data_IF_817509103856
#
_entry.id   IF_817509103856
#
_cell.length_a   1.000
_cell.length_b   1.000
_cell.length_c   1.000
_cell.angle_alpha   90.00
_cell.angle_beta   90.00
_cell.angle_gamma   90.00
#
_symmetry.space_group_name_H-M   'P 1'
#
loop_
_entity.id
_entity.type
_entity.pdbx_description
1 polymer ?
#
# COMPACT_ATOMS: atom_id res chain seq x y z
N UNK A 1 21.20 12.31 -28.48
CA UNK A 1 21.62 12.26 -29.74
C UNK A 1 22.41 10.89 -29.86
N UNK A 2 22.07 9.91 -30.74
CA UNK A 2 22.50 8.83 -30.69
C UNK A 2 22.72 8.86 -32.47
N UNK A 3 24.49 8.75 -32.97
CA UNK A 3 25.01 8.68 -34.37
C UNK A 3 25.90 8.17 -34.17
N UNK A 4 25.86 7.41 -35.62
CA UNK A 4 26.90 6.13 -36.34
C UNK A 4 27.02 6.09 -37.62
N UNK A 5 27.91 6.03 -38.08
CA UNK A 5 29.01 5.79 -39.60
C UNK A 5 28.73 4.67 -39.81
N UNK A 6 28.67 4.61 -41.13
CA UNK A 6 28.45 3.07 -41.72
C UNK A 6 29.65 3.29 -42.97
N UNK A 7 29.97 2.48 -44.18
CA UNK A 7 30.94 2.23 -45.34
C UNK A 7 29.94 3.15 -46.08
N UNK A 8 31.03 3.65 -46.89
CA UNK A 8 30.56 4.85 -48.24
C UNK A 8 29.83 4.03 -48.85
N UNK A 9 28.42 4.43 -49.60
CA UNK A 9 27.53 3.89 -50.24
C UNK A 9 28.44 3.89 -51.90
N UNK A 10 28.17 2.67 -52.59
CA UNK A 10 28.57 2.34 -53.79
C UNK A 10 27.79 3.23 -54.90
N UNK A 11 27.94 3.22 -55.98
CA UNK A 11 27.28 3.63 -57.44
C UNK A 11 26.07 2.32 -57.67
N UNK A 12 24.87 2.37 -57.78
CA UNK A 12 24.07 1.06 -58.10
C UNK A 12 24.77 0.40 -59.32
N UNK A 13 25.06 -0.71 -59.48
CA UNK A 13 24.62 -1.56 -60.69
C UNK A 13 23.75 -2.16 -61.53
N UNK A 14 22.78 -2.35 -60.26
CA UNK A 14 21.66 -3.23 -60.67
C UNK A 14 20.56 -3.10 -59.86
N UNK A 15 20.85 -2.95 -58.69
CA UNK A 15 19.40 -2.29 -57.65
C UNK A 15 19.86 -1.27 -57.36
N UNK A 16 19.67 0.02 -57.45
CA UNK A 16 19.67 1.35 -56.55
C UNK A 16 18.71 0.89 -55.12
N UNK A 17 19.19 1.81 -53.70
CA UNK A 17 18.82 1.51 -52.72
C UNK A 17 17.70 2.43 -52.67
N UNK A 18 16.58 1.75 -52.36
CA UNK A 18 15.39 2.71 -52.01
C UNK A 18 15.11 3.98 -50.78
N UNK A 19 14.32 5.10 -50.66
CA UNK A 19 13.69 5.13 -49.40
C UNK A 19 12.83 4.03 -48.38
N UNK A 20 11.95 3.41 -49.41
CA UNK A 20 11.03 2.30 -48.87
C UNK A 20 11.95 0.87 -47.98
N UNK A 21 12.72 0.59 -49.22
CA UNK A 21 13.95 -0.12 -48.50
C UNK A 21 14.74 0.12 -47.15
N UNK A 22 14.86 1.28 -47.23
CA UNK A 22 15.65 2.15 -45.67
C UNK A 22 15.00 1.92 -44.64
N UNK A 23 13.74 3.00 -44.93
CA UNK A 23 12.57 2.76 -44.02
C UNK A 23 12.73 1.35 -43.05
N UNK A 24 12.03 0.81 -44.74
CA UNK A 24 12.16 -0.45 -43.58
C UNK A 24 12.89 -1.39 -42.64
N UNK A 25 14.32 -1.03 -43.48
CA UNK A 25 15.19 -1.66 -42.00
C UNK A 25 15.08 -0.73 -41.17
N UNK A 26 15.05 0.50 -41.16
CA UNK A 26 15.17 1.57 -40.07
C UNK A 26 14.30 1.17 -39.13
N UNK A 27 13.39 1.16 -39.22
CA UNK A 27 12.02 1.27 -38.46
C UNK A 27 12.74 0.02 -37.33
N UNK A 28 13.22 -1.17 -38.02
CA UNK A 28 12.89 -2.77 -37.18
C UNK A 28 13.67 -2.49 -35.89
N UNK A 29 12.83 -2.35 -34.87
CA UNK A 29 12.95 -2.15 -33.07
C UNK A 29 13.10 -3.73 -32.52
N UNK A 30 12.86 -4.57 -33.08
CA UNK A 30 12.40 -5.92 -32.00
C UNK A 30 13.91 -5.80 -31.62
N UNK A 31 13.61 -6.55 -30.14
CA UNK A 31 14.84 -7.06 -29.34
C UNK A 31 14.96 -5.98 -28.30
N UNK A 32 14.70 -4.74 -28.44
CA UNK A 32 14.84 -3.64 -27.67
C UNK A 32 13.34 -3.06 -27.26
N UNK A 33 13.43 -2.28 -25.89
CA UNK A 33 12.12 -1.70 -25.67
C UNK A 33 11.86 0.00 -26.01
N UNK A 34 11.96 -0.28 -27.21
CA UNK A 34 11.27 1.08 -28.55
C UNK A 34 10.62 0.41 -29.63
N UNK A 35 10.43 1.88 -29.74
CA UNK A 35 9.67 1.78 -31.38
C UNK A 35 9.46 2.94 -31.70
N UNK A 36 9.84 2.34 -33.21
CA UNK A 36 10.09 3.72 -34.59
C UNK A 36 9.02 4.71 -34.49
N UNK A 37 9.17 5.84 -34.06
CA UNK A 37 8.32 6.63 -34.65
C UNK A 37 7.98 7.20 -36.19
N UNK A 38 9.07 7.62 -36.15
CA UNK A 38 9.14 8.07 -37.67
C UNK A 38 10.65 7.63 -38.13
N UNK A 39 10.92 7.81 -39.97
CA UNK A 39 11.80 7.67 -40.23
C UNK A 39 12.35 8.43 -41.29
N UNK A 40 13.47 9.69 -41.64
CA UNK A 40 13.50 10.50 -42.20
C UNK A 40 14.59 10.03 -43.40
N UNK A 41 14.17 9.34 -44.60
CA UNK A 41 15.75 9.14 -45.66
C UNK A 41 15.75 10.91 -46.23
N UNK A 42 17.22 10.69 -46.69
CA UNK A 42 17.61 11.34 -47.92
C UNK A 42 18.71 10.63 -48.41
N UNK A 43 18.63 10.47 -49.65
CA UNK A 43 19.72 9.62 -50.88
C UNK A 43 19.77 10.81 -51.85
N UNK A 44 21.58 11.15 -51.71
CA UNK A 44 22.07 11.57 -52.89
C UNK A 44 22.35 10.34 -54.53
N UNK A 45 21.74 10.22 -55.14
CA UNK A 45 21.77 9.51 -56.53
C UNK A 45 21.67 7.85 -56.21
N UNK A 46 21.46 7.57 -57.05
CA UNK A 46 21.29 5.82 -57.32
C UNK A 46 22.34 5.41 -56.68
N UNK A 47 22.27 5.25 -55.69
CA UNK A 47 23.69 4.46 -54.96
C UNK A 47 22.84 2.60 -54.01
N UNK A 48 24.39 1.85 -53.93
CA UNK A 48 23.84 0.91 -53.18
C UNK A 48 24.92 0.98 -51.95
N UNK A 49 24.24 -0.02 -50.60
CA UNK A 49 24.58 -0.07 -49.55
C UNK A 49 24.56 -1.67 -49.27
N UNK A 50 25.13 -2.62 -48.44
CA UNK A 50 24.24 -3.68 -47.88
C UNK A 50 23.34 -4.10 -46.86
N UNK A 51 22.25 -4.51 -47.46
CA UNK A 51 21.40 -5.33 -46.03
C UNK A 51 22.10 -5.08 -44.98
N UNK A 52 23.31 -5.97 -44.64
CA UNK A 52 23.89 -5.78 -43.57
C UNK A 52 24.63 -4.78 -42.84
N UNK A 53 24.88 -3.80 -43.68
CA UNK A 53 25.39 -2.19 -43.11
C UNK A 53 24.64 -1.99 -42.44
N UNK A 54 23.59 -1.75 -43.22
CA UNK A 54 22.02 -0.69 -42.83
C UNK A 54 21.74 -1.42 -41.08
N UNK A 55 21.74 -2.71 -41.09
CA UNK A 55 21.17 -3.41 -39.96
C UNK A 55 22.35 -3.54 -38.76
N UNK A 56 23.18 -3.22 -39.04
CA UNK A 56 24.56 -3.44 -38.02
C UNK A 56 24.72 -1.82 -37.45
N UNK A 57 24.39 -0.50 -38.53
CA UNK A 57 24.32 0.97 -38.09
C UNK A 57 22.87 1.11 -37.26
N UNK A 58 21.72 0.45 -37.39
CA UNK A 58 20.58 0.30 -36.76
C UNK A 58 21.09 -0.22 -35.36
N UNK A 59 21.48 -1.41 -35.20
CA UNK A 59 21.74 -1.84 -34.01
C UNK A 59 22.71 -1.34 -33.15
N UNK A 60 23.91 -0.58 -33.80
CA UNK A 60 25.12 0.29 -33.11
C UNK A 60 23.72 1.65 -32.40
N UNK A 61 23.25 2.20 -33.04
CA UNK A 61 22.75 3.50 -32.68
C UNK A 61 21.54 3.10 -31.61
N UNK A 62 20.84 1.54 -31.36
CA UNK A 62 19.95 1.55 -30.80
C UNK A 62 20.71 0.86 -28.84
N UNK A 63 21.72 0.59 -29.61
CA UNK A 63 23.03 -0.11 -28.37
C UNK A 63 23.59 1.28 -27.13
N UNK A 64 23.84 2.57 -28.25
CA UNK A 64 24.11 3.54 -27.72
C UNK A 64 23.10 4.05 -26.78
N UNK A 65 22.02 4.13 -27.58
CA UNK A 65 20.72 4.85 -27.18
C UNK A 65 20.61 4.08 -25.60
N UNK A 66 20.25 3.05 -25.75
CA UNK A 66 20.14 1.57 -24.31
C UNK A 66 21.26 1.97 -23.83
N UNK A 67 22.77 2.37 -23.82
CA UNK A 67 23.98 2.77 -22.87
C UNK A 67 23.50 3.94 -22.60
N UNK A 68 23.26 5.14 -22.94
CA UNK A 68 22.95 6.67 -23.09
C UNK A 68 22.08 6.38 -21.63
N UNK A 69 20.44 5.71 -22.05
CA UNK A 69 19.48 5.55 -21.40
C UNK A 69 19.32 5.22 -19.64
N UNK A 70 20.64 3.65 -19.98
CA UNK A 70 21.10 3.34 -18.84
C UNK A 70 22.15 3.80 -18.07
N UNK A 71 22.83 5.10 -18.08
CA UNK A 71 23.22 5.52 -17.73
C UNK A 71 22.65 6.34 -16.34
N UNK A 72 23.05 6.08 -14.73
CA UNK A 72 22.63 6.09 -13.80
C UNK A 72 23.60 7.60 -13.49
N UNK A 73 22.28 8.38 -13.53
CA UNK A 73 23.68 9.75 -12.46
C UNK A 73 24.51 9.23 -11.35
N UNK A 74 25.50 10.15 -11.00
CA UNK A 74 26.32 9.11 -9.48
C UNK A 74 25.39 9.71 -8.68
N UNK A 75 25.06 9.15 -7.78
CA UNK A 75 23.94 10.08 -6.47
C UNK A 75 25.20 10.93 -5.97
N UNK A 76 25.06 12.03 -5.49
CA UNK A 76 25.61 12.68 -4.73
C UNK A 76 25.63 12.15 -3.30
N UNK A 77 26.67 11.86 -2.62
CA UNK A 77 26.75 11.42 -1.05
C UNK A 77 26.61 12.82 -0.88
N UNK A 78 25.36 12.24 0.45
CA UNK A 78 25.72 13.48 1.02
C UNK A 78 26.33 13.09 3.13
N UNK A 79 26.65 13.86 4.17
CA UNK A 79 27.11 13.52 4.86
C UNK A 79 25.59 12.73 5.63
N UNK A 80 26.26 11.74 6.37
CA UNK A 80 24.95 10.96 7.26
C UNK A 80 24.63 11.68 8.17
N UNK A 81 23.23 11.92 8.09
CA UNK A 81 22.81 12.74 9.77
C UNK A 81 22.73 11.63 10.25
N UNK A 82 23.51 11.52 11.59
CA UNK A 82 22.90 10.75 12.86
C UNK A 82 21.06 10.76 13.61
N UNK A 83 20.61 9.51 13.74
CA UNK A 83 19.37 9.51 14.16
C UNK A 83 19.22 10.14 15.20
N UNK A 84 18.18 10.90 15.35
CA UNK A 84 17.85 11.69 16.75
C UNK A 84 17.16 10.52 17.39
N UNK A 85 17.25 9.85 18.59
CA UNK A 85 16.66 8.95 19.13
C UNK A 85 15.39 10.05 20.04
N UNK A 86 13.97 8.44 20.09
CA UNK A 86 13.24 8.72 21.04
C UNK A 86 12.75 7.97 21.30
N UNK A 87 12.89 8.09 22.48
CA UNK A 87 12.33 6.62 23.73
C UNK A 87 10.35 6.34 23.34
N UNK A 88 9.59 7.16 22.80
CA UNK A 88 8.17 7.11 22.32
C UNK A 88 7.87 7.03 23.73
N UNK A 89 6.08 7.04 23.92
CA UNK A 89 5.46 6.71 25.15
C UNK A 89 5.43 6.54 26.54
N UNK A 90 5.88 6.63 27.52
CA UNK A 90 5.78 6.29 28.82
C UNK A 90 4.32 6.43 29.62
N UNK A 91 3.98 4.57 30.10
CA UNK A 91 3.27 4.30 30.49
C UNK A 91 1.91 3.16 29.84
N UNK A 92 0.84 3.27 29.95
CA UNK A 92 -0.24 1.82 29.36
C UNK A 92 0.09 2.81 28.16
N UNK A 93 0.04 1.40 27.45
CA UNK A 93 -0.19 1.63 25.96
C UNK A 93 -2.41 1.77 25.76
N UNK A 94 -2.25 2.69 25.02
CA UNK A 94 -3.81 3.08 24.24
C UNK A 94 -4.42 1.72 24.13
N UNK A 95 -6.12 2.37 24.15
CA UNK A 95 -6.83 1.23 22.91
C UNK A 95 -6.88 1.97 21.53
N UNK A 96 -7.01 1.34 20.63
CA UNK A 96 -7.44 2.08 19.55
C UNK A 96 -7.99 0.89 18.54
N UNK A 97 -8.74 0.96 18.00
CA UNK A 97 -9.85 0.00 17.28
C UNK A 97 -10.17 0.06 15.85
N UNK A 98 -9.97 -0.63 15.35
CA UNK A 98 -10.50 -0.64 13.25
C UNK A 98 -11.33 -1.83 13.22
N UNK A 99 -12.55 -1.21 12.65
CA UNK A 99 -13.62 -1.54 12.15
C UNK A 99 -13.97 -2.05 10.68
N UNK A 100 -14.64 -2.86 10.13
CA UNK A 100 -14.64 -3.05 8.77
C UNK A 100 -15.59 -2.46 8.15
N UNK A 101 -16.76 -3.10 8.98
CA UNK A 101 -18.51 -2.48 9.13
C UNK A 101 -18.62 -1.95 9.65
N UNK A 102 -19.52 -0.33 9.60
CA UNK A 102 -20.38 -0.14 10.58
C UNK A 102 -21.54 -1.13 11.89
N UNK A 103 -21.50 -2.13 11.45
CA UNK A 103 -22.25 -3.19 12.00
C UNK A 103 -21.35 -3.24 13.44
N UNK A 104 -19.90 -3.27 12.73
CA UNK A 104 -18.62 -4.04 14.06
C UNK A 104 -19.10 -2.93 15.16
N UNK A 105 -19.92 -2.00 14.86
CA UNK A 105 -19.83 -0.78 15.85
C UNK A 105 -20.89 -0.77 17.10
N UNK A 106 -20.30 -1.84 17.82
CA UNK A 106 -21.58 -2.51 19.23
C UNK A 106 -21.61 -0.91 20.48
N UNK A 107 -22.51 -1.19 21.21
CA UNK A 107 -22.33 0.05 22.17
C UNK A 107 -21.49 -0.02 23.28
N UNK A 108 -21.08 -1.48 23.55
CA UNK A 108 -20.15 -2.03 24.70
C UNK A 108 -18.59 -1.29 23.82
N UNK A 109 -18.42 -1.52 22.65
CA UNK A 109 -16.77 -0.54 21.62
C UNK A 109 -17.11 0.95 22.37
N UNK A 110 -18.15 1.37 22.26
CA UNK A 110 -18.51 2.99 22.36
C UNK A 110 -18.34 3.22 24.18
N UNK A 111 -18.99 1.88 25.06
CA UNK A 111 -18.19 2.63 26.16
C UNK A 111 -17.05 2.54 26.76
N UNK A 112 -16.21 1.58 25.80
CA UNK A 112 -15.00 1.18 26.21
C UNK A 112 -14.39 2.98 25.72
N UNK A 113 -14.53 3.61 25.30
CA UNK A 113 -13.76 4.55 24.50
C UNK A 113 -12.95 4.50 24.04
N UNK A 114 -12.65 3.99 23.11
CA UNK A 114 -11.16 3.96 22.25
C UNK A 114 -10.88 5.34 22.09
N UNK A 115 -9.44 5.26 22.30
CA UNK A 115 -8.98 6.82 21.79
C UNK A 115 -8.97 7.03 20.76
N UNK A 116 -8.39 6.34 19.62
CA UNK A 116 -9.46 6.29 18.36
C UNK A 116 -10.17 4.97 17.74
N UNK A 117 -11.31 5.72 16.73
CA UNK A 117 -12.15 4.77 16.01
C UNK A 117 -11.72 4.57 14.45
N UNK A 118 -11.10 3.52 14.24
CA UNK A 118 -10.61 3.83 12.87
C UNK A 118 -11.64 3.18 11.89
N UNK A 119 -12.36 3.98 11.09
CA UNK A 119 -13.91 3.32 10.42
C UNK A 119 -13.23 3.40 8.80
N UNK A 120 -14.13 2.53 7.87
CA UNK A 120 -13.98 2.78 5.87
C UNK A 120 -14.33 4.16 5.96
N UNK A 121 -13.73 5.22 4.97
CA UNK A 121 -14.50 6.38 4.43
C UNK A 121 -15.98 5.40 4.06
N UNK A 122 -15.89 4.42 3.20
CA UNK A 122 -16.86 4.28 2.21
C UNK A 122 -18.04 4.16 3.47
N UNK A 123 -17.88 3.06 4.18
CA UNK A 123 -18.68 3.40 5.55
C UNK A 123 -19.19 4.20 6.78
N UNK A 124 -18.28 5.74 6.33
CA UNK A 124 -18.85 6.84 7.56
C UNK A 124 -19.54 7.81 6.50
N UNK A 125 -19.69 7.25 5.06
CA UNK A 125 -20.24 8.44 3.87
C UNK A 125 -21.72 7.36 3.74
N UNK A 126 -21.90 6.18 4.32
CA UNK A 126 -22.55 5.14 4.32
C UNK A 126 -24.21 5.85 5.86
N UNK A 127 -23.22 6.29 6.81
CA UNK A 127 -23.56 6.50 8.14
C UNK A 127 -23.69 8.10 8.37
N UNK A 128 -23.99 9.11 7.32
CA UNK A 128 -23.04 10.26 8.16
C UNK A 128 -23.61 11.07 9.71
N UNK A 129 -24.38 10.19 10.14
CA UNK A 129 -24.62 10.45 11.91
C UNK A 129 -23.78 9.78 12.62
N UNK A 130 -22.37 8.85 12.25
CA UNK A 130 -21.82 8.40 12.82
C UNK A 130 -20.58 9.04 13.66
N UNK A 131 -20.16 10.42 12.84
CA UNK A 131 -19.41 11.45 13.87
C UNK A 131 -20.31 11.57 15.13
N UNK A 132 -21.48 11.90 14.72
CA UNK A 132 -22.39 13.01 16.28
C UNK A 132 -22.65 11.55 17.28
N UNK A 133 -22.06 10.36 16.95
CA UNK A 133 -23.08 9.22 18.08
C UNK A 133 -21.37 9.25 19.06
N UNK A 134 -20.33 9.50 18.45
CA UNK A 134 -18.80 9.56 19.25
C UNK A 134 -18.42 10.24 20.09
N UNK A 135 -18.77 9.99 21.73
CA UNK A 135 -18.27 11.05 22.35
C UNK A 135 -16.89 11.42 21.82
N UNK A 136 -16.60 12.78 22.55
CA UNK A 136 -15.95 13.87 22.50
C UNK A 136 -14.19 13.21 22.91
N UNK A 137 -14.18 12.00 23.47
CA UNK A 137 -13.21 11.20 23.58
C UNK A 137 -12.77 10.01 23.02
N UNK A 138 -13.78 9.72 21.85
CA UNK A 138 -13.18 8.71 20.92
C UNK A 138 -12.99 9.53 19.57
N UNK A 139 -11.31 9.75 19.11
CA UNK A 139 -11.82 10.48 17.86
C UNK A 139 -11.81 9.25 16.66
N UNK A 140 -12.71 9.53 15.99
CA UNK A 140 -13.31 9.14 14.72
C UNK A 140 -11.54 9.49 13.35
N UNK A 141 -11.19 8.50 13.17
CA UNK A 141 -10.33 8.34 11.76
C UNK A 141 -10.68 7.41 10.45
N UNK A 142 -11.37 8.31 9.35
CA UNK A 142 -11.59 7.74 8.11
C UNK A 142 -10.09 6.72 7.10
N UNK A 143 -10.91 5.77 7.23
CA UNK A 143 -9.20 4.90 6.79
C UNK A 143 -9.43 4.75 5.20
N UNK A 144 -8.43 5.00 4.63
CA UNK A 144 -8.52 5.23 2.86
C UNK A 144 -8.21 4.01 2.12
N UNK A 145 -8.99 3.91 1.08
CA UNK A 145 -8.66 2.86 0.50
C UNK A 145 -6.93 2.37 -0.08
N UNK A 146 -6.41 1.27 0.16
CA UNK A 146 -5.09 1.36 -0.04
C UNK A 146 -4.07 1.58 -1.33
N UNK A 147 -5.32 1.56 -2.13
CA UNK A 147 -5.08 1.86 -3.38
C UNK A 147 -5.97 3.07 -3.75
N UNK A 148 -5.45 3.45 -4.42
CA UNK A 148 -5.98 4.79 -5.53
C UNK A 148 -5.46 5.05 -6.84
N UNK A 149 -6.24 4.46 -7.95
CA UNK A 149 -5.76 5.22 -9.46
C UNK A 149 -5.78 6.31 -9.56
N UNK A 150 -4.97 6.86 -10.65
CA UNK A 150 -5.08 8.76 -10.85
C UNK A 150 -6.46 8.85 -11.69
N UNK A 151 -7.08 7.94 -12.16
CA UNK A 151 -8.74 8.10 -12.45
C UNK A 151 -9.64 7.55 -11.15
N UNK A 152 -9.42 7.81 -10.14
CA UNK A 152 -10.53 7.67 -8.69
C UNK A 152 -10.16 9.03 -7.87
N UNK A 153 -8.85 9.68 -8.06
CA UNK A 153 -8.07 11.20 -7.32
C UNK A 153 -9.69 11.86 -7.28
N UNK A 154 -10.33 12.67 -8.59
CA UNK A 154 -11.58 13.27 -8.39
C UNK A 154 -12.29 12.79 -7.27
N UNK A 155 -12.90 11.29 -7.24
CA UNK A 155 -13.64 10.89 -6.63
C UNK A 155 -13.54 10.97 -5.48
N UNK A 156 -11.98 10.34 -4.57
CA UNK A 156 -11.74 10.29 -3.75
C UNK A 156 -11.70 11.97 -2.35
N UNK A 157 -11.08 12.81 -3.95
CA UNK A 157 -11.12 14.26 -3.32
C UNK A 157 -12.50 15.12 -2.94
N UNK A 158 -13.90 14.58 -3.38
CA UNK A 158 -15.02 14.79 -3.18
C UNK A 158 -15.29 14.31 -1.82
N UNK A 159 -14.92 12.91 -1.67
CA UNK A 159 -15.35 11.99 -0.79
C UNK A 159 -14.44 12.64 0.77
N UNK A 160 -13.31 13.33 0.52
CA UNK A 160 -12.85 13.94 2.02
C UNK A 160 -13.17 15.37 1.95
N UNK A 161 -14.03 15.81 1.26
CA UNK A 161 -14.81 17.06 1.60
C UNK A 161 -16.11 17.07 1.82
N UNK A 162 -16.53 15.62 1.44
CA UNK A 162 -17.35 15.35 2.07
C UNK A 162 -17.60 15.02 3.69
N UNK A 163 -16.74 14.02 3.96
CA UNK A 163 -16.47 13.73 5.67
C UNK A 163 -15.54 14.82 6.65
N UNK A 164 -15.05 15.78 5.93
CA UNK A 164 -14.56 16.61 6.45
C UNK A 164 -15.83 17.73 6.91
N UNK A 165 -17.00 18.00 5.96
CA UNK A 165 -18.10 18.54 6.30
C UNK A 165 -18.64 17.88 7.87
N UNK A 166 -18.89 16.23 7.47
CA UNK A 166 -19.48 15.90 8.56
C UNK A 166 -18.68 15.49 9.83
N UNK A 167 -17.35 16.48 10.00
CA UNK A 167 -16.39 16.69 11.56
C UNK A 167 -15.72 15.63 11.54
N UNK A 168 -15.42 14.99 10.21
CA UNK A 168 -14.20 13.67 10.62
C UNK A 168 -12.75 14.70 10.10
N UNK A 169 -11.96 14.82 11.38
CA UNK A 169 -10.63 15.38 10.86
C UNK A 169 -9.20 14.58 10.91
N UNK A 170 -9.74 13.54 10.87
CA UNK A 170 -8.40 12.55 10.98
C UNK A 170 -8.60 11.18 9.91
N UNK A 171 -7.29 11.29 9.06
CA UNK A 171 -7.38 10.10 8.11
C UNK A 171 -6.20 8.75 8.55
N UNK A 172 -6.92 7.63 8.20
CA UNK A 172 -5.86 6.31 8.32
C UNK A 172 -5.21 6.45 6.84
N UNK A 173 -4.12 6.64 6.70
CA UNK A 173 -3.57 5.99 5.17
C UNK A 173 -2.55 5.31 5.24
N UNK A 174 -2.63 4.35 3.88
CA UNK A 174 -2.09 2.54 3.90
C UNK A 174 -0.80 3.13 2.68
N UNK A 175 -0.69 4.15 2.00
CA UNK A 175 0.08 4.23 0.39
C UNK A 175 1.20 6.10 0.48
N UNK A 176 2.18 6.03 0.71
CA UNK A 176 2.73 7.26 0.70
C UNK A 176 1.84 7.89 -0.23
N UNK A 177 1.51 8.04 -1.53
CA UNK A 177 0.65 8.92 -2.60
C UNK A 177 -0.50 9.67 -1.78
N UNK A 178 -1.05 9.12 -0.42
CA UNK A 178 -2.23 9.80 -0.16
C UNK A 178 -1.68 11.03 0.93
N UNK A 179 -0.34 11.08 1.53
CA UNK A 179 -0.04 11.66 2.19
C UNK A 179 -0.26 13.21 1.97
N UNK A 180 -0.03 13.51 0.79
CA UNK A 180 -0.04 15.06 0.22
C UNK A 180 -1.50 15.25 -0.14
N UNK A 181 -2.47 14.41 -0.70
CA UNK A 181 -4.01 14.60 -0.78
C UNK A 181 -4.72 14.50 0.65
N UNK A 182 -4.48 13.81 1.69
CA UNK A 182 -5.11 14.37 3.09
C UNK A 182 -4.90 15.40 3.66
N UNK A 183 -3.30 16.02 3.76
CA UNK A 183 -2.52 17.27 4.05
C UNK A 183 -3.19 18.27 3.65
N UNK A 184 -3.30 18.24 2.17
CA UNK A 184 -4.00 19.38 1.09
C UNK A 184 -5.57 19.80 1.51
N UNK A 185 -6.10 18.59 1.89
CA UNK A 185 -7.63 18.69 2.51
C UNK A 185 -7.57 19.12 3.79
N UNK A 186 -6.69 19.29 4.36
CA UNK A 186 -6.56 19.74 5.74
C UNK A 186 -7.14 18.70 6.94
N UNK A 187 -6.16 17.29 6.82
CA UNK A 187 -6.36 16.35 8.00
C UNK A 187 -5.17 15.99 8.75
N UNK A 188 -5.65 15.95 9.71
CA UNK A 188 -4.87 14.90 10.62
C UNK A 188 -4.25 13.76 9.66
N UNK A 189 -3.29 13.07 9.46
CA UNK A 189 -2.53 11.81 9.21
C UNK A 189 -2.03 10.98 10.34
N UNK A 190 -3.06 10.18 10.29
CA UNK A 190 -2.15 8.35 10.90
C UNK A 190 -2.09 7.36 9.78
N UNK A 191 -0.63 6.81 9.91
CA UNK A 191 0.09 6.04 9.23
C UNK A 191 -0.25 4.57 9.72
N UNK A 192 -0.97 3.68 8.52
CA UNK A 192 -1.32 2.44 8.87
C UNK A 192 -0.22 1.07 8.05
N UNK A 193 -0.49 0.71 8.11
CA UNK A 193 0.73 -1.13 8.04
C UNK A 193 0.78 -1.13 6.28
N UNK A 194 0.55 -0.17 5.81
CA UNK A 194 0.82 -0.33 4.19
C UNK A 194 1.84 0.99 4.66
N UNK A 195 2.31 1.45 5.09
CA UNK A 195 3.52 2.46 5.23
C UNK A 195 4.90 1.45 5.33
N UNK A 196 4.63 0.13 6.13
CA UNK A 196 5.54 -0.42 6.14
C UNK A 196 6.75 -0.13 6.69
N UNK A 197 6.74 0.21 7.94
CA UNK A 197 7.40 0.42 8.72
C UNK A 197 8.55 -0.04 9.58
N UNK A 198 9.24 -0.51 8.75
CA UNK A 198 10.69 -1.31 9.54
C UNK A 198 11.80 -0.94 10.65
N UNK A 199 12.30 0.42 10.41
CA UNK A 199 13.26 1.03 10.83
C UNK A 199 12.67 2.61 11.37
N UNK A 200 13.83 2.98 11.95
CA UNK A 200 13.68 4.21 12.84
C UNK A 200 13.89 5.77 11.32
N UNK A 201 14.74 5.13 10.58
CA UNK A 201 14.97 6.16 9.18
C UNK A 201 13.38 6.36 8.54
N UNK A 202 12.96 5.23 8.31
CA UNK A 202 11.24 5.42 8.12
C UNK A 202 10.48 6.41 8.75
N UNK A 203 10.51 5.73 9.82
CA UNK A 203 10.15 6.72 11.38
C UNK A 203 10.38 8.26 11.11
N UNK A 204 11.42 8.58 11.24
CA UNK A 204 11.83 10.21 10.62
C UNK A 204 11.50 10.63 9.57
N UNK A 205 11.29 10.04 8.58
CA UNK A 205 10.95 10.75 7.10
C UNK A 205 9.28 10.23 7.12
N UNK A 206 8.66 9.80 8.10
CA UNK A 206 7.08 10.09 8.33
C UNK A 206 6.58 11.38 9.54
N UNK A 207 7.42 11.04 10.36
CA UNK A 207 7.83 12.28 11.06
C UNK A 207 8.09 13.80 10.23
N UNK A 208 8.97 13.61 9.22
CA UNK A 208 9.06 14.76 8.50
C UNK A 208 8.21 15.31 7.80
N UNK A 209 7.08 14.35 7.35
CA UNK A 209 6.46 14.44 6.47
C UNK A 209 4.83 14.65 7.30
N UNK A 210 5.15 14.85 8.23
CA UNK A 210 4.19 15.21 9.55
C UNK A 210 2.60 14.51 9.44
N UNK A 211 3.34 12.84 9.76
CA UNK A 211 2.47 11.83 10.48
C UNK A 211 2.46 12.17 11.76
N UNK A 212 1.23 11.78 12.50
CA UNK A 212 0.69 11.82 13.97
C UNK A 212 0.74 10.77 14.39
N UNK A 213 0.70 9.68 13.94
CA UNK A 213 0.83 8.44 14.52
C UNK A 213 0.94 6.99 13.49
N UNK A 214 1.40 6.11 13.62
CA UNK A 214 1.91 5.12 12.93
C UNK A 214 1.65 3.89 13.44
N UNK A 215 0.96 2.92 12.65
CA UNK A 215 0.94 1.34 13.13
C UNK A 215 2.24 0.86 12.30
N UNK A 216 3.26 -0.07 13.17
CA UNK A 216 4.33 -0.16 12.75
C UNK A 216 4.09 -1.77 11.97
N UNK A 217 5.32 -2.07 10.90
CA UNK A 217 4.79 -3.28 10.87
C UNK A 217 4.47 -4.56 11.62
N UNK A 218 4.08 -5.44 11.61
CA UNK A 218 3.24 -6.58 12.33
C UNK A 218 4.37 -7.67 11.89
N UNK A 219 4.93 -7.43 10.95
CA UNK A 219 6.29 -8.93 10.34
C UNK A 219 7.62 -7.99 11.68
N UNK A 220 7.58 -7.27 12.38
CA UNK A 220 8.72 -6.84 13.20
C UNK A 220 9.01 -7.66 14.29
N UNK A 221 9.65 -7.85 14.79
CA UNK A 221 9.53 -9.11 16.21
C UNK A 221 9.80 -8.05 17.72
N UNK A 222 9.70 -8.32 18.35
CA UNK A 222 9.33 -7.48 19.93
C UNK A 222 10.77 -6.74 20.36
N UNK A 223 12.38 -7.43 19.81
CA UNK A 223 13.68 -6.38 19.69
C UNK A 223 13.81 -5.24 18.90
N UNK A 224 13.46 -5.86 17.86
CA UNK A 224 13.21 -4.76 16.47
C UNK A 224 12.13 -3.05 16.62
N UNK A 225 10.67 -3.62 17.41
CA UNK A 225 10.02 -2.59 18.12
C UNK A 225 10.49 -2.10 19.13
N UNK A 226 11.46 -2.65 19.86
CA UNK A 226 12.02 -1.84 21.08
C UNK A 226 13.16 -1.15 20.57
N UNK A 227 13.90 -1.40 19.48
CA UNK A 227 14.82 -0.91 18.90
C UNK A 227 14.73 0.10 17.87
N UNK A 228 13.42 0.76 17.39
CA UNK A 228 12.63 1.63 16.15
C UNK A 228 12.47 2.63 17.42
N UNK A 229 13.48 4.04 16.60
CA UNK A 229 13.65 5.34 17.49
C UNK A 229 11.53 5.68 17.23
N UNK A 230 10.74 5.79 17.88
CA UNK A 230 9.48 6.39 17.63
C UNK A 230 9.09 8.23 17.60
N UNK A 231 9.95 7.83 16.70
CA UNK A 231 9.96 9.66 15.90
C UNK A 231 8.46 10.31 15.99
N UNK A 232 7.30 9.27 15.70
CA UNK A 232 5.65 9.60 15.78
C UNK A 232 5.25 8.48 16.93
N UNK A 233 3.99 9.17 17.77
CA UNK A 233 3.32 8.29 18.82
C UNK A 233 3.05 6.28 17.60
N UNK A 234 3.12 5.49 17.89
CA UNK A 234 3.68 3.94 17.73
C UNK A 234 2.14 3.53 18.11
N UNK A 235 1.81 2.42 17.44
CA UNK A 235 0.86 1.80 17.23
C UNK A 235 1.48 0.12 17.01
N UNK A 236 0.87 -0.82 17.46
CA UNK A 236 0.84 -2.38 16.99
C UNK A 236 -0.23 -2.86 16.70
N UNK A 237 -0.70 -4.15 16.09
CA UNK A 237 -1.82 -5.07 16.30
C UNK A 237 -1.53 -6.08 17.03
N UNK A 238 -2.48 -5.98 18.07
CA UNK A 238 -2.76 -7.14 19.12
C UNK A 238 -3.98 -8.17 18.31
N UNK A 239 -4.71 -7.34 17.95
CA UNK A 239 -6.07 -8.61 17.39
C UNK A 239 -6.31 -8.20 16.22
N UNK A 240 -6.63 -9.45 15.60
CA UNK A 240 -7.33 -9.56 13.82
C UNK A 240 -6.70 -10.06 13.06
N UNK A 241 -7.47 -10.29 11.65
CA UNK A 241 -6.61 -10.85 10.39
C UNK A 241 -5.73 -10.31 9.62
N UNK A 242 -4.56 -10.79 9.87
CA UNK A 242 -3.75 -9.83 8.74
C UNK A 242 -3.85 -9.93 7.51
N UNK A 243 -4.06 -9.04 6.94
CA UNK A 243 -3.73 -8.85 5.42
C UNK A 243 -3.21 -9.93 4.80
N UNK A 244 -3.20 -10.42 3.43
CA UNK A 244 -1.92 -11.08 2.89
C UNK A 244 -1.95 -10.80 1.40
N UNK A 245 -3.24 -10.12 0.79
CA UNK A 245 -3.21 -9.87 -0.26
C UNK A 245 -4.04 -9.18 -1.17
N UNK A 246 -3.98 -7.80 -1.84
CA UNK A 246 -5.05 -6.83 -2.30
C UNK A 246 -4.72 -7.46 -3.99
N UNK A 247 -6.23 -7.80 -4.25
CA UNK A 247 -6.30 -7.96 -5.37
C UNK A 247 -7.43 -7.01 -6.15
N UNK A 248 -6.52 -6.43 -7.54
CA UNK A 248 -7.68 -5.92 -8.26
C UNK A 248 -8.82 -6.96 -8.98
N UNK A 249 -8.68 -7.98 -9.29
CA UNK A 249 -9.16 -9.23 -9.61
C UNK A 249 -9.87 -9.51 -8.67
N UNK A 250 -11.42 -9.24 -9.16
CA UNK A 250 -12.57 -9.55 -8.39
C UNK A 250 -12.79 -11.15 -8.54
N UNK A 251 -12.14 -12.14 -7.52
CA UNK A 251 -12.50 -13.43 -7.60
C UNK A 251 -13.65 -14.14 -7.22
N UNK A 252 -14.59 -13.82 -6.88
CA UNK A 252 -16.13 -13.56 -6.58
C UNK A 252 -16.84 -13.56 -7.47
N UNK A 253 -16.63 -12.84 -8.73
CA UNK A 253 -17.16 -12.17 -9.73
C UNK A 253 -16.64 -13.42 -11.11
N UNK A 254 -15.31 -13.63 -11.04
CA UNK A 254 -14.93 -14.58 -11.74
C UNK A 254 -15.12 -15.64 -11.86
N UNK A 255 -15.66 -16.37 -10.63
CA UNK A 255 -16.04 -18.19 -10.32
C UNK A 255 -17.88 -17.81 -10.48
N UNK A 256 -18.20 -16.51 -10.17
CA UNK A 256 -20.00 -16.60 -10.28
C UNK A 256 -20.62 -15.80 -11.76
N UNK A 257 -19.38 -15.24 -12.41
CA UNK A 257 -20.20 -14.53 -13.39
C UNK A 257 -20.79 -13.22 -13.49
N UNK A 258 -20.76 -12.93 -11.74
CA UNK A 258 -21.71 -11.74 -11.68
C UNK A 258 -21.27 -11.14 -10.08
N UNK A 259 -21.51 -9.82 -10.08
CA UNK A 259 -21.13 -9.20 -8.52
C UNK A 259 -21.81 -9.80 -7.63
N UNK A 260 -21.64 -10.77 -6.32
CA UNK A 260 -22.20 -11.02 -5.16
C UNK A 260 -21.04 -11.22 -3.99
N UNK A 261 -20.40 -9.90 -4.10
CA UNK A 261 -20.12 -9.52 -2.73
C UNK A 261 -20.45 -9.29 -1.16
N UNK A 262 -21.82 -9.44 -1.66
CA UNK A 262 -22.98 -9.36 -0.14
C UNK A 262 -23.92 -10.18 -0.16
N UNK A 263 -23.42 -11.44 -0.74
CA UNK A 263 -24.23 -12.63 -0.89
C UNK A 263 -23.83 -13.75 0.11
N UNK A 264 -22.89 -13.19 0.95
CA UNK A 264 -22.31 -13.70 2.39
C UNK A 264 -20.75 -14.03 2.09
N UNK A 265 -20.26 -14.91 2.98
CA UNK A 265 -18.55 -14.56 2.93
C UNK A 265 -18.05 -15.37 1.78
N UNK A 266 -17.15 -14.92 1.26
CA UNK A 266 -16.34 -15.82 0.51
C UNK A 266 -14.40 -16.24 1.19
N UNK A 267 -14.20 -16.89 0.43
CA UNK A 267 -12.93 -17.68 1.13
C UNK A 267 -12.07 -18.44 -0.25
N UNK A 268 -11.07 -18.74 0.28
CA UNK A 268 -10.01 -19.64 -0.80
C UNK A 268 -9.79 -20.63 0.22
N UNK A 269 -9.76 -21.97 -0.07
CA UNK A 269 -9.15 -22.88 0.66
C UNK A 269 -7.56 -23.29 -0.20
N UNK A 270 -6.79 -23.49 0.67
CA UNK A 270 -5.51 -23.98 0.26
C UNK A 270 -5.59 -25.89 0.15
N UNK A 271 -4.68 -26.20 0.00
CA UNK A 271 -4.29 -27.71 -0.65
C UNK A 271 -4.48 -28.44 0.66
N UNK A 272 -4.16 -27.69 1.89
CA UNK A 272 -4.35 -28.26 3.12
C UNK A 272 -5.60 -27.88 3.92
N UNK A 273 -6.67 -27.48 3.33
CA UNK A 273 -8.33 -27.58 3.76
C UNK A 273 -8.28 -26.01 4.67
N UNK A 274 -6.83 -24.95 4.66
CA UNK A 274 -6.72 -23.74 5.56
C UNK A 274 -7.81 -22.77 4.84
N UNK A 275 -8.54 -22.00 5.26
CA UNK A 275 -9.85 -21.45 4.73
C UNK A 275 -8.88 -19.80 4.89
N UNK A 276 -8.96 -18.99 3.95
CA UNK A 276 -8.66 -17.66 3.69
C UNK A 276 -10.18 -16.75 3.14
N UNK A 277 -10.61 -16.18 4.57
CA UNK A 277 -11.89 -15.44 4.15
C UNK A 277 -11.26 -13.73 3.59
N UNK A 278 -12.31 -13.96 2.33
CA UNK A 278 -12.20 -12.61 1.38
C UNK A 278 -13.16 -11.56 1.47
N UNK A 279 -12.58 -10.92 1.44
CA UNK A 279 -13.36 -9.00 2.22
C UNK A 279 -13.28 -8.01 1.11
N UNK A 280 -14.09 -7.54 0.82
CA UNK A 280 -14.18 -6.53 -0.37
C UNK A 280 -13.21 -4.74 0.47
N UNK A 281 -12.45 -4.55 -0.42
CA UNK A 281 -11.61 -3.42 0.02
C UNK A 281 -12.42 -2.30 -0.58
N UNK A 282 -12.89 -1.49 0.84
CA UNK A 282 -13.78 -0.32 1.40
C UNK A 282 -14.26 0.20 -0.09
N UNK A 283 -15.54 -0.28 -0.71
CA UNK A 283 -16.18 1.12 -1.55
C UNK A 283 -15.37 0.51 -2.67
N UNK A 284 -14.48 -0.23 -3.19
CA UNK A 284 -14.03 -0.92 -4.43
C UNK A 284 -14.86 -2.35 -5.22
N UNK A 285 -14.15 -2.42 -6.01
CA UNK A 285 -14.41 -3.82 -6.54
C UNK A 285 -13.09 -5.08 -5.76
N UNK A 286 -12.25 -4.46 -5.69
CA UNK A 286 -10.87 -4.95 -5.26
C UNK A 286 -11.15 -6.06 -3.75
N UNK A 287 -10.37 -7.01 -3.56
CA UNK A 287 -10.49 -8.16 -3.02
C UNK A 287 -9.28 -8.09 -1.96
N UNK A 288 -9.69 -8.15 -0.25
CA UNK A 288 -8.50 -8.63 0.71
C UNK A 288 -8.80 -9.98 0.79
N UNK A 289 -7.59 -10.73 0.52
CA UNK A 289 -7.07 -11.78 1.18
C UNK A 289 -6.90 -11.87 2.42
N UNK A 290 -7.79 -12.47 3.61
CA UNK A 290 -7.17 -12.10 4.89
C UNK A 290 -6.50 -13.69 5.38
N UNK A 291 -5.55 -13.40 6.40
CA UNK A 291 -4.88 -14.76 7.27
C UNK A 291 -6.04 -15.46 7.37
N UNK A 292 -6.21 -16.93 7.43
CA UNK A 292 -7.13 -17.99 7.74
C UNK A 292 -6.73 -18.07 9.37
N UNK A 293 -6.19 -17.64 10.34
CA UNK A 293 -5.65 -17.70 11.77
C UNK A 293 -5.66 -16.26 12.14
N UNK A 294 -6.49 -15.80 12.85
CA UNK A 294 -6.20 -14.66 13.84
C UNK A 294 -5.35 -14.35 14.68
N UNK A 295 -4.77 -13.10 14.72
CA UNK A 295 -3.46 -12.60 15.12
C UNK A 295 -4.08 -12.85 16.82
N UNK A 296 -3.89 -12.95 17.89
CA UNK A 296 -4.43 -13.21 19.15
C UNK A 296 -3.27 -12.81 20.36
N UNK A 297 -3.05 -11.46 20.37
CA UNK A 297 -2.06 -11.45 21.87
C UNK A 297 -2.67 -10.33 22.88
N UNK A 298 -3.44 -10.91 22.94
CA UNK A 298 -4.79 -10.01 24.15
C UNK A 298 -3.77 -10.32 25.36
N UNK A 299 -3.38 -11.85 26.12
CA UNK A 299 -3.23 -12.36 26.88
C UNK A 299 -1.81 -11.94 27.16
N UNK A 300 -0.89 -11.11 26.20
CA UNK A 300 0.57 -11.00 26.07
C UNK A 300 0.78 -9.68 26.32
N UNK A 301 -0.47 -8.66 26.56
CA UNK A 301 -0.69 -7.16 26.25
C UNK A 301 0.87 -6.70 27.56
N UNK A 302 1.14 -7.46 28.25
CA UNK A 302 2.52 -7.29 29.32
C UNK A 302 3.47 -7.10 28.57
N UNK A 303 3.83 -7.78 27.38
CA UNK A 303 5.32 -7.77 27.21
C UNK A 303 5.69 -6.48 25.99
N UNK A 304 4.29 -5.58 25.68
CA UNK A 304 4.42 -4.35 24.88
C UNK A 304 4.19 -2.92 25.50
N UNK A 305 4.55 -3.61 27.36
CA UNK A 305 4.59 -2.56 28.00
C UNK A 305 6.10 -2.01 28.32
N UNK A 306 6.49 -0.87 28.32
CA UNK A 306 7.84 -0.31 27.92
C UNK A 306 8.86 -0.23 26.96
N UNK A 307 7.99 -0.50 25.67
CA UNK A 307 8.49 -0.46 24.43
C UNK A 307 8.09 0.41 23.74
N UNK A 308 7.67 2.00 24.21
CA UNK A 308 7.63 3.19 24.29
C UNK A 308 6.51 3.61 23.24
N UNK A 309 5.38 2.44 23.47
CA UNK A 309 4.28 2.39 22.14
C UNK A 309 2.82 3.15 22.69
N UNK A 310 2.34 4.00 21.97
CA UNK A 310 0.88 5.26 22.12
C UNK A 310 0.07 4.54 22.06
N UNK A 311 0.04 2.88 21.60
CA UNK A 311 -1.46 2.12 21.79
C UNK A 311 -1.26 0.70 20.81
N UNK A 312 -2.08 0.09 21.55
CA UNK A 312 -2.63 -1.17 20.70
C UNK A 312 -3.38 -1.27 20.35
N UNK A 313 -3.93 -1.98 18.56
CA UNK A 313 -5.26 -1.68 17.98
C UNK A 313 -5.30 -3.06 17.90
N UNK A 314 -6.93 -2.72 17.89
CA UNK A 314 -7.95 -4.27 17.63
C UNK A 314 -8.16 -4.08 16.38
N UNK A 315 -8.15 -4.95 15.60
CA UNK A 315 -8.39 -4.65 14.17
C UNK A 315 -9.63 -6.03 14.00
N UNK A 316 -11.08 -5.32 14.02
CA UNK A 316 -11.97 -6.48 13.64
C UNK A 316 -12.36 -6.34 12.32
N UNK A 317 -12.43 -7.82 11.43
CA UNK A 317 -12.47 -8.08 10.06
C UNK A 317 -13.94 -8.53 9.70
N UNK A 318 -13.60 -10.07 10.36
CA UNK A 318 -14.66 -11.07 10.07
C UNK A 318 -15.68 -11.53 10.77
N UNK A 319 -15.65 -10.51 12.11
CA UNK A 319 -16.39 -10.49 13.14
C UNK A 319 -17.74 -9.80 13.16
N UNK A 320 -18.50 -10.67 13.64
CA UNK A 320 -19.69 -10.42 13.65
C UNK A 320 -20.14 -9.57 14.93
N UNK A 321 -21.22 -8.68 15.42
CA UNK A 321 -21.33 -7.82 16.70
C UNK A 321 -21.06 -8.49 17.90
N UNK A 322 -21.34 -9.78 18.29
CA UNK A 322 -21.49 -10.65 19.29
C UNK A 322 -20.07 -10.77 19.93
N UNK A 323 -19.46 -11.08 18.29
CA UNK A 323 -17.76 -11.30 18.75
C UNK A 323 -16.90 -10.43 19.09
N UNK A 324 -17.14 -9.23 18.38
CA UNK A 324 -16.38 -8.10 18.49
C UNK A 324 -16.87 -7.97 20.07
N UNK A 325 -17.81 -8.44 20.62
CA UNK A 325 -17.78 -8.01 22.21
C UNK A 325 -17.29 -8.57 23.14
N UNK A 326 -17.39 -10.21 22.91
CA UNK A 326 -16.21 -11.24 23.52
C UNK A 326 -15.12 -10.60 23.60
N UNK A 327 -14.64 -10.39 22.04
CA UNK A 327 -13.35 -9.89 22.32
C UNK A 327 -12.88 -8.42 22.97
N UNK A 328 -13.83 -7.08 22.83
CA UNK A 328 -13.91 -6.13 23.53
C UNK A 328 -14.25 -6.67 25.47
N UNK A 329 -14.75 -7.82 25.75
CA UNK A 329 -14.97 -8.23 27.36
C UNK A 329 -13.45 -8.82 27.41
N UNK A 330 -13.01 -9.24 26.61
CA UNK A 330 -11.42 -10.35 26.73
C UNK A 330 -10.41 -9.29 27.07
N UNK A 331 -10.29 -7.98 25.94
CA UNK A 331 -9.59 -7.30 26.39
C UNK A 331 -9.43 -6.43 27.81
N UNK A 332 -11.02 -5.80 28.17
CA UNK A 332 -11.01 -5.80 29.98
C UNK A 332 -10.76 -6.73 30.72
N UNK A 333 -10.61 -7.99 30.68
CA UNK A 333 -10.34 -8.99 31.37
C UNK A 333 -8.39 -9.44 31.22
N UNK A 334 -8.02 -9.06 30.29
CA UNK A 334 -6.54 -8.92 29.97
C UNK A 334 -6.01 -10.32 29.44
N UNK A 335 -6.81 -11.24 28.80
CA UNK A 335 -6.65 -12.15 27.64
C UNK A 335 -7.04 -13.10 28.06
N UNK A 336 -8.03 -13.63 28.68
CA UNK A 336 -8.87 -15.08 29.43
C UNK A 336 -9.75 -15.76 28.77
N UNK A 337 -9.53 -15.42 27.40
CA UNK A 337 -10.28 -15.70 26.22
C UNK A 337 -9.93 -16.64 25.20
N UNK A 338 -10.48 -18.30 25.22
CA UNK A 338 -9.68 -19.17 24.12
C UNK A 338 -10.47 -18.70 22.55
N UNK A 339 -9.24 -18.10 22.07
CA UNK A 339 -9.99 -17.42 20.51
C UNK A 339 -9.56 -18.44 19.38
N UNK A 340 -9.15 -20.35 20.00
CA UNK A 340 -9.58 -21.46 19.21
C UNK A 340 -8.56 -20.96 18.35
N UNK A 341 -8.45 -21.32 17.21
CA UNK A 341 -7.54 -21.39 15.94
C UNK A 341 -6.70 -19.91 15.86
N UNK A 342 -5.21 -19.32 16.16
CA UNK A 342 -4.90 -18.58 16.34
C UNK A 342 -3.54 -18.08 15.60
N UNK A 343 -2.76 -16.95 15.50
CA UNK A 343 -1.41 -17.27 15.60
C UNK A 343 -0.89 -16.25 16.17
N UNK A 344 0.27 -16.31 16.77
CA UNK A 344 1.27 -14.86 17.35
C UNK A 344 1.67 -14.31 16.46
N UNK A 345 1.48 -14.32 15.31
CA UNK A 345 2.15 -13.83 14.16
C UNK A 345 3.47 -13.81 13.97
N UNK A 346 4.60 -12.52 13.93
CA UNK A 346 6.06 -12.72 13.89
C UNK A 346 6.56 -11.85 14.82
N UNK A 347 6.17 -11.65 16.00
CA UNK A 347 6.66 -10.52 17.06
C UNK A 347 7.84 -11.49 17.94
N UNK A 348 7.60 -12.95 17.87
CA UNK A 348 8.64 -13.54 18.23
C UNK A 348 10.01 -13.96 17.40
N UNK A 349 9.47 -14.63 16.53
CA UNK A 349 10.64 -15.21 15.42
C UNK A 349 11.25 -14.35 14.44
N UNK A 350 10.36 -13.20 13.86
CA UNK A 350 10.22 -12.43 12.65
C UNK A 350 10.18 -12.62 11.51
N UNK A 351 10.42 -12.67 10.67
CA UNK A 351 10.59 -12.74 8.93
C UNK A 351 11.88 -13.56 8.76
N UNK A 352 11.99 -14.70 8.18
CA UNK A 352 12.99 -15.56 7.96
C UNK A 352 13.49 -14.84 6.88
#
# INVERSE_FOLDING_TARGET
VCKTTGPVPEQAVYHALTREDLESRLSKTGGTPYFCASVKTALGGDVQLPASAINAMRRDVLSQLTAQRGRVKPARLHPYNALVPYDGMTGEPQLTVSVRSYSQITPRMLALRPTVLYVPLAEILADPDLPGRLGVETQLAAVLPRVVWSGEDRQLAAQLREIYRLGVRQLLVGNLGQLKIAKAAGFAVRGDFGLNIYNSRSMQYLRAQGVDSQLLSFELTLPQIRGISKAVPSEVLVYGRLPLMLMENCVIKNRTGTCACDAGPAKLVDRMGEEFPIVKDGGSCRNVLLNGKKLYLLDKRNVFRGLGLWALRLSFTTENPGEVDKVLADWVRGGTFDPGSYTRGLYQRGVE
#
